data_IF_478416376935
#
_entry.id   IF_478416376935
#
_cell.length_a   1.000
_cell.length_b   1.000
_cell.length_c   1.000
_cell.angle_alpha   90.00
_cell.angle_beta   90.00
_cell.angle_gamma   90.00
#
_symmetry.space_group_name_H-M   'P 1'
#
loop_
_entity.id
_entity.type
_entity.pdbx_description
1 polymer ?
#
# COMPACT_ATOMS: atom_id res chain seq x y z
N UNK A 1 -9.88 33.94 -5.10
CA UNK A 1 -9.56 32.85 -4.05
C UNK A 1 -8.21 32.90 -3.67
N UNK A 2 -7.84 33.04 -2.10
CA UNK A 2 -6.68 33.21 -1.18
C UNK A 2 -6.42 31.74 -1.54
N UNK A 3 -4.87 31.24 -1.88
CA UNK A 3 -4.54 30.44 -1.43
C UNK A 3 -3.66 30.74 -0.26
N UNK A 4 -3.84 29.90 0.89
CA UNK A 4 -2.92 29.39 1.78
C UNK A 4 -1.95 28.40 1.96
N UNK A 5 -0.90 28.45 2.62
CA UNK A 5 -0.35 27.38 2.49
C UNK A 5 -0.81 26.13 3.53
N UNK A 6 -1.73 26.47 4.01
CA UNK A 6 -2.57 25.03 4.27
C UNK A 6 -4.03 24.40 3.20
N UNK A 7 -4.16 24.86 2.36
CA UNK A 7 -4.68 25.01 1.25
C UNK A 7 -3.69 24.08 0.52
N UNK A 8 -2.70 24.36 -0.08
CA UNK A 8 -1.38 23.49 -0.74
C UNK A 8 -1.36 22.18 -0.19
N UNK A 9 -1.18 22.38 1.56
CA UNK A 9 -1.11 21.08 2.17
C UNK A 9 -1.72 20.13 1.73
N UNK A 10 -3.08 20.45 2.04
CA UNK A 10 -4.69 19.33 2.25
C UNK A 10 -4.79 19.32 0.92
N UNK A 11 -4.47 20.13 -0.54
CA UNK A 11 -3.98 19.36 -2.18
C UNK A 11 -3.24 18.44 -2.26
N UNK A 12 -2.26 18.61 -1.51
CA UNK A 12 -1.08 18.24 -1.64
C UNK A 12 -1.23 16.18 -1.07
N UNK A 13 -1.69 16.58 0.28
CA UNK A 13 -2.24 15.24 0.61
C UNK A 13 -3.08 14.56 0.15
N UNK A 14 -4.01 15.04 -0.67
CA UNK A 14 -5.56 14.52 -1.52
C UNK A 14 -4.46 14.17 -2.59
N UNK A 15 -3.75 14.71 -3.14
CA UNK A 15 -2.84 14.36 -4.72
C UNK A 15 -1.92 12.83 -4.14
N UNK A 16 -1.27 12.54 -2.77
CA UNK A 16 -0.38 11.48 -2.89
C UNK A 16 -2.13 10.32 -2.77
N UNK A 17 -2.94 10.57 -1.82
CA UNK A 17 -3.97 9.65 -1.58
C UNK A 17 -4.76 9.37 -2.80
N UNK A 18 -4.58 9.49 -4.19
CA UNK A 18 -4.78 9.17 -5.13
C UNK A 18 -3.74 8.78 -6.21
N UNK A 19 -2.43 8.57 -5.70
CA UNK A 19 -1.39 7.74 -5.99
C UNK A 19 -1.91 6.31 -5.95
N UNK A 20 -1.93 5.05 -7.46
CA UNK A 20 -2.16 3.73 -6.94
C UNK A 20 -1.38 3.08 -6.31
N UNK A 21 0.19 3.38 -6.07
CA UNK A 21 0.77 3.06 -5.24
C UNK A 21 1.50 4.17 -4.11
N UNK A 22 0.73 3.98 -2.73
CA UNK A 22 2.18 4.60 -1.70
C UNK A 22 2.19 4.04 -0.55
N UNK A 23 3.26 4.36 0.18
CA UNK A 23 3.51 3.74 1.58
C UNK A 23 3.63 4.47 2.25
N UNK A 24 2.88 4.44 3.77
CA UNK A 24 2.21 4.88 4.64
C UNK A 24 3.93 4.78 5.73
N UNK A 25 4.44 5.52 6.30
CA UNK A 25 5.69 4.98 6.78
C UNK A 25 5.98 6.63 8.23
N UNK A 26 6.79 6.37 9.25
CA UNK A 26 6.73 6.91 10.18
C UNK A 26 8.26 7.15 9.84
N UNK A 27 8.83 8.11 10.22
CA UNK A 27 10.59 8.56 10.07
C UNK A 27 10.80 8.98 11.68
N UNK A 28 12.32 8.85 11.46
CA UNK A 28 13.13 10.01 12.80
C UNK A 28 13.15 11.35 12.25
N UNK A 29 12.97 12.72 12.43
CA UNK A 29 13.59 14.02 12.62
C UNK A 29 15.05 13.84 12.81
N UNK A 30 15.86 13.84 11.72
CA UNK A 30 17.15 13.49 11.95
C UNK A 30 18.03 15.04 11.46
N UNK A 31 19.10 15.29 11.60
CA UNK A 31 19.80 16.24 11.40
C UNK A 31 19.98 16.82 10.04
N UNK A 32 20.12 17.99 9.58
CA UNK A 32 20.65 18.47 8.36
C UNK A 32 21.25 17.24 6.80
N UNK A 33 22.62 16.91 8.09
CA UNK A 33 23.87 15.82 7.16
C UNK A 33 22.86 14.68 7.05
N UNK A 34 22.47 14.26 8.01
CA UNK A 34 21.61 12.75 7.70
C UNK A 34 20.28 12.89 6.91
N UNK A 35 19.70 13.42 6.80
CA UNK A 35 18.54 14.07 6.28
C UNK A 35 19.12 14.19 4.93
N UNK A 36 20.00 14.71 4.33
CA UNK A 36 20.40 14.62 2.89
C UNK A 36 20.77 13.25 2.43
N UNK A 37 21.71 12.13 3.37
CA UNK A 37 21.56 10.78 3.35
C UNK A 37 20.54 10.17 2.83
N UNK A 38 19.83 10.24 3.66
CA UNK A 38 18.00 9.88 3.60
C UNK A 38 17.49 10.21 2.44
N UNK A 39 17.52 11.50 1.83
CA UNK A 39 17.06 11.87 0.52
C UNK A 39 17.61 11.41 -0.35
N UNK A 40 18.89 11.58 -0.65
CA UNK A 40 20.00 10.96 -2.24
C UNK A 40 19.60 9.11 -1.83
N UNK A 41 19.01 8.39 -0.97
CA UNK A 41 18.78 7.12 -0.56
C UNK A 41 17.70 7.01 -1.42
N UNK A 42 16.52 7.52 -0.96
CA UNK A 42 14.69 7.79 -1.21
C UNK A 42 15.18 8.08 -2.90
N UNK A 43 15.64 9.01 -3.18
CA UNK A 43 15.98 9.37 -4.84
C UNK A 43 16.42 7.97 -5.45
N UNK A 44 17.30 7.55 -5.01
CA UNK A 44 18.75 6.44 -5.44
C UNK A 44 16.89 4.85 -5.97
N UNK A 45 16.25 4.99 -4.80
CA UNK A 45 15.63 3.96 -4.81
C UNK A 45 13.98 4.54 -5.73
N UNK A 46 14.41 5.29 -5.95
CA UNK A 46 13.22 5.94 -7.36
C UNK A 46 12.01 6.18 -6.70
N UNK A 47 11.75 6.67 -4.64
CA UNK A 47 10.43 6.95 -3.98
C UNK A 47 10.87 8.38 -3.99
N UNK A 48 9.73 8.90 -4.26
CA UNK A 48 9.35 10.77 -3.43
C UNK A 48 8.91 10.14 -2.36
N UNK A 49 9.00 11.29 -1.30
CA UNK A 49 8.20 11.78 -0.09
C UNK A 49 8.14 12.97 0.06
N UNK A 50 6.53 13.08 0.72
CA UNK A 50 6.00 13.86 1.51
C UNK A 50 6.24 13.70 3.13
N UNK A 51 6.47 14.91 3.80
CA UNK A 51 7.04 15.12 4.95
C UNK A 51 4.92 15.44 5.65
N UNK A 52 4.05 14.91 6.46
CA UNK A 52 2.96 14.83 6.47
C UNK A 52 2.66 15.98 7.73
N UNK A 53 1.76 16.64 7.53
CA UNK A 53 1.11 17.95 8.63
C UNK A 53 -0.35 16.54 9.14
N UNK A 54 0.32 16.19 10.62
CA UNK A 54 -1.09 15.23 11.12
C UNK A 54 -1.99 15.63 11.29
N UNK A 55 -2.49 17.20 11.41
CA UNK A 55 -3.87 17.71 12.02
C UNK A 55 -5.10 17.69 10.32
N UNK A 56 -3.94 18.19 9.15
CA UNK A 56 -4.49 18.25 7.73
C UNK A 56 -4.62 17.05 7.32
N UNK A 57 -3.77 16.34 7.67
CA UNK A 57 -3.82 14.71 6.55
C UNK A 57 -4.83 14.07 7.58
N UNK A 58 -5.36 13.86 8.83
CA UNK A 58 -6.39 13.24 9.66
C UNK A 58 -7.47 14.18 9.18
N UNK A 59 -7.93 15.11 8.88
CA UNK A 59 -9.14 15.77 8.55
C UNK A 59 -8.92 15.20 6.40
N UNK A 60 -8.05 15.31 6.01
CA UNK A 60 -8.41 14.90 4.47
C UNK A 60 -9.21 13.31 4.60
N UNK A 61 -7.97 12.20 4.91
CA UNK A 61 -8.25 11.08 5.56
C UNK A 61 -9.46 10.66 5.72
N UNK A 62 -9.71 11.02 7.11
CA UNK A 62 -10.95 10.91 7.76
C UNK A 62 -12.01 11.72 6.66
N UNK A 63 -12.05 12.31 5.67
CA UNK A 63 -13.25 12.40 4.59
C UNK A 63 -13.15 11.54 3.33
N UNK A 64 -12.37 10.34 3.57
CA UNK A 64 -12.00 9.40 2.25
C UNK A 64 -12.58 8.60 2.61
N UNK A 65 -12.62 7.17 1.49
CA UNK A 65 -12.63 5.75 1.82
C UNK A 65 -11.30 5.48 2.69
N UNK A 66 -10.47 6.02 2.87
CA UNK A 66 -9.25 5.43 3.59
C UNK A 66 -9.53 6.14 5.37
N UNK A 67 -10.72 6.56 5.68
CA UNK A 67 -10.59 6.35 7.26
C UNK A 67 -10.06 5.77 8.09
N UNK A 68 -9.85 4.60 8.61
CA UNK A 68 -9.29 3.74 8.71
C UNK A 68 -7.78 3.85 9.16
N UNK A 69 -6.88 4.36 7.97
CA UNK A 69 -5.95 4.85 7.63
C UNK A 69 -5.54 6.41 9.35
N UNK A 70 -6.35 6.67 9.77
CA UNK A 70 -6.15 7.93 10.60
C UNK A 70 -5.47 7.53 11.65
N UNK A 71 -5.73 6.46 12.42
CA UNK A 71 -5.07 5.94 13.31
C UNK A 71 -3.47 5.46 13.62
N UNK A 72 -3.25 5.43 11.93
CA UNK A 72 -1.57 5.19 11.62
C UNK A 72 -0.85 6.98 11.88
N UNK A 73 -1.80 7.84 11.60
CA UNK A 73 -1.11 9.11 11.64
C UNK A 73 -0.96 10.11 12.55
N UNK A 74 0.48 9.17 13.55
CA UNK A 74 1.11 9.73 14.46
C UNK A 74 2.53 10.14 14.40
N UNK A 75 2.87 11.23 15.11
CA UNK A 75 4.48 11.70 15.28
C UNK A 75 4.83 12.07 13.63
N UNK A 76 5.84 11.61 13.83
CA UNK A 76 7.15 12.28 11.89
C UNK A 76 6.39 11.25 11.20
N UNK A 77 5.59 11.78 10.40
CA UNK A 77 4.58 10.74 9.53
C UNK A 77 4.94 11.28 7.85
N UNK A 78 4.59 10.24 7.08
CA UNK A 78 5.79 10.13 5.73
C UNK A 78 4.92 9.72 4.57
N UNK A 79 4.51 9.88 3.82
CA UNK A 79 3.90 9.97 2.50
C UNK A 79 5.46 9.17 1.23
N UNK A 80 5.32 8.30 1.16
CA UNK A 80 6.27 8.00 0.09
C UNK A 80 5.58 7.79 -1.02
N UNK A 81 6.10 7.74 -2.54
CA UNK A 81 5.37 7.29 -3.40
C UNK A 81 6.83 6.89 -4.38
N UNK A 82 6.47 6.48 -5.66
CA UNK A 82 6.73 5.87 -6.73
C UNK A 82 7.49 7.44 -7.55
N UNK A 83 8.75 8.22 -7.99
CA UNK A 83 8.79 8.79 -8.92
C UNK A 83 8.34 8.60 -10.55
N UNK A 84 9.07 7.57 -10.79
CA UNK A 84 8.54 6.98 -12.29
C UNK A 84 8.06 5.57 -11.86
N UNK A 85 7.38 5.47 -13.09
CA UNK A 85 6.47 3.67 -13.50
C UNK A 85 7.67 3.32 -13.52
N UNK A 86 8.94 3.13 -12.91
CA UNK A 86 9.56 1.96 -13.15
C UNK A 86 9.50 0.71 -12.88
N UNK A 87 9.81 -0.76 -12.96
CA UNK A 87 9.53 -1.98 -12.66
C UNK A 87 9.73 -1.88 -11.21
N UNK A 88 8.53 -1.95 -10.65
CA UNK A 88 8.85 -2.10 -8.78
C UNK A 88 10.15 -2.78 -8.37
N UNK A 89 10.99 -2.11 -7.99
CA UNK A 89 12.29 -2.44 -6.98
C UNK A 89 11.80 -3.44 -6.19
N UNK A 90 11.90 -5.29 -6.01
CA UNK A 90 11.77 -6.50 -5.58
C UNK A 90 11.54 -5.88 -4.35
N UNK A 91 9.58 -6.69 -3.43
CA UNK A 91 9.50 -6.15 -2.17
C UNK A 91 10.53 -6.36 -1.02
N UNK A 92 11.96 -7.43 -1.27
CA UNK A 92 12.58 -7.12 -0.15
C UNK A 92 13.53 -6.45 -0.03
N UNK A 93 14.36 -5.73 -1.41
CA UNK A 93 15.18 -4.74 -1.47
C UNK A 93 14.68 -3.52 -0.83
N UNK A 94 13.26 -3.38 -1.11
CA UNK A 94 12.40 -2.14 -1.07
C UNK A 94 12.34 -1.73 0.85
N UNK A 95 11.98 -2.89 1.15
CA UNK A 95 11.44 -2.72 2.64
C UNK A 95 13.25 -2.53 3.21
N UNK A 96 13.77 -3.74 3.18
CA UNK A 96 15.32 -2.85 3.59
C UNK A 96 16.35 -2.03 3.46
N UNK A 97 15.93 -1.25 2.67
CA UNK A 97 16.30 0.08 2.35
C UNK A 97 16.16 1.14 2.77
N UNK A 98 14.42 0.68 3.15
CA UNK A 98 13.86 1.74 4.17
C UNK A 98 13.83 1.39 5.75
N UNK A 99 14.34 0.71 5.95
CA UNK A 99 14.79 0.38 7.39
C UNK A 99 16.08 0.95 7.64
N UNK A 100 17.01 1.03 6.52
CA UNK A 100 17.98 1.09 6.61
C UNK A 100 18.71 2.63 6.74
N UNK A 101 17.65 3.50 6.14
CA UNK A 101 17.28 4.88 6.00
C UNK A 101 16.24 5.74 7.26
N UNK A 102 16.08 5.04 7.86
CA UNK A 102 15.21 5.17 9.39
C UNK A 102 14.24 5.60 9.05
N UNK A 103 13.24 5.08 8.18
CA UNK A 103 11.90 4.57 7.43
C UNK A 103 11.34 3.11 7.75
N UNK A 104 10.09 3.67 8.87
CA UNK A 104 9.35 2.46 9.56
C UNK A 104 8.24 2.04 8.65
N UNK A 105 8.33 1.49 7.84
CA UNK A 105 6.95 1.37 6.94
C UNK A 105 5.92 0.68 7.84
N UNK A 106 4.46 1.80 7.62
CA UNK A 106 3.59 1.44 8.78
C UNK A 106 2.10 0.24 7.60
N UNK A 107 2.36 0.80 6.57
CA UNK A 107 0.94 0.39 5.14
C UNK A 107 1.95 0.70 4.29
N UNK A 108 0.60 0.17 3.14
CA UNK A 108 1.25 0.01 1.86
C UNK A 108 0.04 0.30 1.02
N UNK A 109 -0.64 1.41 0.33
CA UNK A 109 -1.61 1.30 -0.82
C UNK A 109 -1.29 0.88 -2.59
N UNK A 110 -2.20 -0.08 -2.41
CA UNK A 110 -1.80 -0.74 -3.65
C UNK A 110 -3.61 -0.74 -4.68
N UNK A 111 -3.32 0.12 -5.63
CA UNK A 111 -4.44 -0.03 -6.68
C UNK A 111 -5.65 0.04 -5.64
N UNK A 112 -5.67 1.32 -4.73
CA UNK A 112 -6.92 1.97 -4.20
C UNK A 112 -7.01 0.79 -2.72
N UNK A 113 -6.31 -0.29 -2.45
CA UNK A 113 -6.62 -0.68 -1.26
C UNK A 113 -5.70 -0.50 -0.63
N UNK A 114 -5.67 -0.30 0.51
CA UNK A 114 -4.45 -0.50 1.60
C UNK A 114 -4.51 -1.73 2.61
N UNK A 115 -3.06 -2.21 2.63
CA UNK A 115 -2.79 -3.30 3.39
C UNK A 115 -1.60 -2.91 4.09
N UNK A 116 -1.67 -3.87 4.95
CA UNK A 116 -0.86 -3.65 6.45
C UNK A 116 -0.01 -4.57 6.31
N UNK A 117 1.40 -4.24 7.08
CA UNK A 117 3.07 -5.21 6.83
C UNK A 117 2.32 -6.21 6.46
N UNK A 118 1.57 -6.94 7.42
CA UNK A 118 1.50 -8.64 8.13
C UNK A 118 1.20 -9.01 6.65
N UNK A 119 -0.25 -8.30 5.87
CA UNK A 119 -0.56 -8.56 4.72
C UNK A 119 0.23 -8.70 3.54
N UNK A 120 1.08 -7.83 3.44
CA UNK A 120 2.14 -7.66 2.89
C UNK A 120 3.31 -8.77 2.60
N UNK A 121 3.86 -8.86 3.83
CA UNK A 121 5.09 -10.63 4.43
C UNK A 121 4.46 -11.45 3.88
N UNK A 122 3.65 -11.90 3.53
CA UNK A 122 2.80 -13.18 2.86
C UNK A 122 2.73 -13.15 1.28
N UNK A 123 2.65 -11.64 0.41
CA UNK A 123 2.96 -11.86 -0.99
C UNK A 123 4.68 -11.92 -1.76
N UNK A 124 4.18 -12.23 -2.76
CA UNK A 124 5.80 -12.32 -2.85
C UNK A 124 6.12 -11.64 -3.92
N UNK A 125 5.14 -10.54 -4.46
CA UNK A 125 5.59 -9.61 -5.23
C UNK A 125 4.39 -8.42 -4.86
N UNK A 126 4.72 -6.86 -5.26
CA UNK A 126 3.78 -6.36 -5.47
C UNK A 126 3.40 -5.63 -6.63
N UNK A 127 3.34 -6.15 -7.47
CA UNK A 127 3.13 -6.40 -8.98
C UNK A 127 2.02 -6.89 -9.04
N UNK A 128 0.96 -5.83 -8.91
CA UNK A 128 -0.39 -5.99 -8.81
C UNK A 128 -1.14 -7.28 -10.08
N UNK A 129 -0.71 -7.63 -11.17
CA UNK A 129 -1.38 -8.60 -12.34
C UNK A 129 -0.49 -9.39 -11.98
N UNK A 130 0.61 -9.90 -11.70
CA UNK A 130 1.24 -11.30 -11.21
C UNK A 130 0.67 -11.63 -9.68
N UNK A 131 -0.10 -10.67 -8.54
CA UNK A 131 -0.68 -10.85 -7.54
C UNK A 131 -2.08 -11.68 -7.97
N UNK A 132 -2.35 -10.92 -8.88
CA UNK A 132 -4.20 -11.32 -9.34
C UNK A 132 -3.96 -12.69 -10.13
N UNK A 133 -2.98 -13.04 -10.76
CA UNK A 133 -2.86 -14.08 -12.10
C UNK A 133 -2.66 -15.55 -10.80
N UNK A 134 -1.98 -15.29 -9.56
CA UNK A 134 -1.82 -16.19 -8.59
C UNK A 134 -2.76 -16.69 -8.09
N UNK A 135 -3.92 -15.59 -7.58
CA UNK A 135 -4.70 -15.62 -7.06
C UNK A 135 -6.21 -15.73 -7.68
N UNK A 136 -5.94 -16.40 -8.94
CA UNK A 136 -7.25 -16.48 -9.86
C UNK A 136 -6.76 -17.84 -10.50
N UNK A 137 -5.45 -18.29 -10.38
CA UNK A 137 -5.05 -19.84 -10.40
C UNK A 137 -5.66 -20.23 -8.86
N UNK A 138 -5.19 -20.06 -7.72
CA UNK A 138 -5.80 -20.01 -6.94
C UNK A 138 -7.14 -20.62 -6.56
N UNK A 139 -8.10 -19.79 -7.22
CA UNK A 139 -9.32 -19.71 -7.19
C UNK A 139 -9.89 -20.95 -8.03
N UNK A 140 -8.97 -20.95 -9.45
CA UNK A 140 -9.67 -21.73 -10.19
C UNK A 140 -9.14 -23.22 -9.37
N UNK A 141 -8.16 -23.34 -8.57
CA UNK A 141 -7.56 -25.00 -8.05
C UNK A 141 -8.24 -25.21 -7.00
N UNK A 142 -8.75 -24.68 -6.03
CA UNK A 142 -9.70 -24.70 -5.07
C UNK A 142 -11.00 -24.47 -5.21
N UNK A 143 -11.97 -23.85 -6.03
CA UNK A 143 -13.30 -23.93 -6.05
C UNK A 143 -13.52 -24.57 -6.95
N UNK A 144 -12.97 -24.85 -8.17
CA UNK A 144 -13.29 -26.12 -9.08
C UNK A 144 -13.77 -27.34 -8.46
N UNK A 145 -13.17 -27.87 -7.34
CA UNK A 145 -13.21 -28.95 -6.52
C UNK A 145 -14.50 -29.26 -5.37
N UNK A 146 -15.08 -28.02 -5.05
CA UNK A 146 -16.28 -27.59 -4.64
C UNK A 146 -17.01 -27.74 -5.44
N UNK A 147 -17.24 -27.02 -6.91
CA UNK A 147 -18.08 -26.76 -7.58
C UNK A 147 -18.66 -28.04 -8.19
N UNK A 148 -17.64 -28.93 -8.93
CA UNK A 148 -17.44 -30.32 -8.83
C UNK A 148 -18.32 -31.63 -8.14
N UNK A 149 -17.93 -31.60 -6.60
CA UNK A 149 -18.43 -32.06 -5.58
C UNK A 149 -20.05 -32.19 -5.81
N UNK A 150 -20.30 -30.64 -5.64
CA UNK A 150 -21.70 -30.50 -5.85
C UNK A 150 -22.79 -30.96 -6.61
N UNK A 151 -22.13 -30.70 -8.04
CA UNK A 151 -22.56 -31.46 -9.19
C UNK A 151 -22.74 -33.10 -9.08
N UNK A 152 -21.55 -33.68 -8.95
CA UNK A 152 -21.53 -35.47 -8.27
C UNK A 152 -22.95 -35.65 -7.43
N UNK A 153 -22.69 -34.83 -6.35
CA UNK A 153 -23.00 -35.25 -4.89
C UNK A 153 -25.26 -34.99 -5.89
N UNK A 154 -25.50 -33.88 -6.15
CA UNK A 154 -27.04 -33.95 -7.25
C UNK A 154 -26.89 -34.87 -8.26
N UNK A 155 -26.14 -35.19 -8.32
CA UNK A 155 -26.22 -36.40 -9.86
C UNK A 155 -27.41 -37.54 -9.01
N UNK A 156 -25.94 -38.01 -8.08
CA UNK A 156 -26.00 -39.41 -7.35
C UNK A 156 -27.45 -39.42 -6.63
N UNK A 157 -27.97 -38.25 -6.22
CA UNK A 157 -29.03 -38.02 -5.42
C UNK A 157 -30.22 -38.65 -6.35
N UNK A 158 -30.29 -37.99 -7.61
CA UNK A 158 -31.15 -38.19 -8.45
C UNK A 158 -31.28 -39.37 -9.14
N UNK A 159 -30.36 -40.43 -9.33
CA UNK A 159 -30.24 -42.17 -9.51
C UNK A 159 -30.60 -42.61 -8.43
N UNK A 160 -30.96 -42.51 -7.28
CA UNK A 160 -31.37 -43.06 -5.97
C UNK A 160 -32.62 -43.20 -5.88
N UNK A 161 -33.43 -42.31 -6.85
CA UNK A 161 -34.68 -42.25 -6.75
C UNK A 161 -35.76 -42.95 -8.06
N UNK A 162 -35.34 -43.73 -8.31
CA UNK A 162 -35.69 -44.70 -9.55
C UNK A 162 -35.91 -46.25 -9.71
#
# INVERSE_FOLDING_TARGET
MHFEFRDYQFLKIKQYLKEKFLLFSNGANQTSTHWLAVEQSLHRSNLKYYKVYNKIALKVVNKSIYTNIGQLIKGTFFFLKLEKNLPLVTKKKLFKELETIFFTLLSIKLNNKIYSIAQIKKIKSLKYKSNMALFYQFLLANLKGVYGITYKKISKQCDLNT
#
